data_IF_290959749294
#
_entry.id   IF_290959749294
#
_cell.length_a   1.000
_cell.length_b   1.000
_cell.length_c   1.000
_cell.angle_alpha   90.00
_cell.angle_beta   90.00
_cell.angle_gamma   90.00
#
_symmetry.space_group_name_H-M   'P 1'
#
loop_
_entity.id
_entity.type
_entity.pdbx_description
1 polymer ?
#
# COMPACT_ATOMS: atom_id res chain seq x y z
N UNK A 1 26.65 -26.10 -6.66
CA UNK A 1 26.68 -26.93 -8.36
C UNK A 1 28.34 -26.89 -8.86
N UNK A 2 28.29 -27.74 -9.45
CA UNK A 2 30.20 -28.13 -9.81
C UNK A 2 30.12 -26.51 -10.76
N UNK A 3 29.23 -25.86 -11.40
CA UNK A 3 29.38 -25.09 -12.19
C UNK A 3 29.57 -23.17 -11.44
N UNK A 4 28.97 -23.92 -10.07
CA UNK A 4 28.71 -22.43 -9.40
C UNK A 4 27.80 -21.46 -9.87
N UNK A 5 26.82 -22.31 -10.26
CA UNK A 5 25.42 -21.29 -11.09
C UNK A 5 24.60 -21.01 -9.99
N UNK A 6 24.54 -22.15 -8.58
CA UNK A 6 23.94 -21.87 -7.79
C UNK A 6 23.76 -21.06 -6.81
N UNK A 7 22.76 -20.38 -6.36
CA UNK A 7 22.66 -18.91 -5.67
C UNK A 7 21.02 -18.79 -4.66
N UNK A 8 21.48 -18.56 -3.72
CA UNK A 8 20.56 -18.55 -2.55
C UNK A 8 20.30 -17.02 -2.54
N UNK A 9 18.76 -16.30 -2.79
CA UNK A 9 18.57 -14.75 -2.99
C UNK A 9 18.27 -14.63 -1.39
N UNK A 10 18.84 -13.49 -0.99
CA UNK A 10 17.54 -12.82 0.55
C UNK A 10 17.64 -11.40 0.42
N UNK A 11 15.88 -11.07 -0.13
CA UNK A 11 15.85 -9.43 -0.17
C UNK A 11 14.48 -9.26 0.91
N UNK A 12 14.95 -8.58 1.47
CA UNK A 12 13.81 -8.15 2.63
C UNK A 12 13.84 -7.05 3.12
N UNK A 13 12.70 -6.31 3.95
CA UNK A 13 12.41 -5.12 4.61
C UNK A 13 13.92 -4.89 5.54
N UNK A 14 14.40 -3.38 5.21
CA UNK A 14 15.62 -3.22 5.80
C UNK A 14 14.95 -2.75 7.19
N UNK A 15 13.77 -2.71 7.43
CA UNK A 15 13.21 -1.96 9.18
C UNK A 15 13.23 -3.66 10.15
N UNK A 16 13.37 -4.71 9.48
CA UNK A 16 13.47 -5.54 10.09
C UNK A 16 15.05 -5.92 10.91
N UNK A 17 15.80 -4.92 10.76
CA UNK A 17 17.33 -4.95 11.15
C UNK A 17 17.45 -4.31 11.85
N UNK A 18 16.21 -3.35 12.71
CA UNK A 18 16.40 -2.90 13.57
C UNK A 18 15.43 -1.92 14.55
N UNK A 19 14.43 -1.64 13.24
CA UNK A 19 12.89 -0.42 13.32
C UNK A 19 12.06 -1.40 14.02
N UNK A 20 11.51 -2.59 14.07
CA UNK A 20 10.78 -3.34 14.03
C UNK A 20 10.98 -3.75 15.81
N UNK A 21 9.52 -4.32 16.28
CA UNK A 21 9.74 -4.08 18.05
C UNK A 21 10.62 -5.42 18.57
N UNK A 22 11.81 -5.12 19.41
CA UNK A 22 12.68 -5.66 19.81
C UNK A 22 13.73 -6.14 18.67
N UNK A 23 14.20 -5.94 17.56
CA UNK A 23 15.42 -6.25 16.82
C UNK A 23 16.31 -5.08 16.78
N UNK A 24 16.06 -4.09 17.28
CA UNK A 24 17.23 -2.97 17.42
C UNK A 24 18.14 -3.67 18.98
N UNK A 25 17.33 -4.39 19.77
CA UNK A 25 18.01 -4.95 20.15
C UNK A 25 18.68 -6.33 20.45
N UNK A 26 17.96 -7.31 19.49
CA UNK A 26 19.00 -8.25 18.35
C UNK A 26 19.79 -8.39 17.78
N UNK A 27 19.70 -7.41 17.04
CA UNK A 27 20.36 -6.82 15.65
C UNK A 27 21.76 -6.36 16.30
N UNK A 28 21.82 -5.29 17.25
CA UNK A 28 22.98 -4.26 16.99
C UNK A 28 23.50 -5.06 18.80
N UNK A 29 22.02 -4.73 19.48
CA UNK A 29 22.82 -4.99 21.25
C UNK A 29 23.31 -6.21 21.59
N UNK A 30 22.89 -7.20 20.97
CA UNK A 30 23.46 -8.27 20.92
C UNK A 30 23.51 -8.95 20.12
N UNK A 31 24.43 -8.17 19.17
CA UNK A 31 25.45 -8.23 18.29
C UNK A 31 25.52 -9.06 16.76
N UNK A 32 24.01 -9.65 16.61
CA UNK A 32 23.53 -10.80 15.77
C UNK A 32 24.08 -10.51 14.29
N UNK A 33 24.31 -8.92 13.87
CA UNK A 33 24.69 -8.61 12.57
C UNK A 33 25.58 -8.92 12.33
N UNK A 34 26.74 -8.84 13.28
CA UNK A 34 27.92 -8.54 13.39
C UNK A 34 28.24 -9.73 13.14
N UNK A 35 27.94 -10.79 14.06
CA UNK A 35 27.85 -12.38 13.98
C UNK A 35 27.68 -12.61 12.85
N UNK A 36 26.53 -12.54 11.69
CA UNK A 36 26.39 -13.06 10.72
C UNK A 36 27.13 -12.82 9.26
N UNK A 37 28.02 -11.65 9.30
CA UNK A 37 28.70 -11.07 8.94
C UNK A 37 30.17 -11.39 9.22
N UNK A 38 30.44 -11.59 10.35
CA UNK A 38 32.06 -13.10 10.65
C UNK A 38 31.52 -13.75 10.28
N UNK A 39 30.53 -14.80 10.09
CA UNK A 39 30.11 -16.20 9.74
C UNK A 39 30.39 -16.49 7.55
N UNK A 40 29.91 -14.90 7.50
CA UNK A 40 30.29 -14.66 6.03
C UNK A 40 31.25 -15.14 5.65
N UNK A 41 31.64 -13.99 6.47
CA UNK A 41 33.90 -14.06 5.80
C UNK A 41 34.43 -15.29 6.29
N UNK A 42 34.29 -15.59 7.61
CA UNK A 42 34.43 -16.98 7.81
C UNK A 42 34.20 -18.63 6.68
N UNK A 43 33.16 -18.18 6.00
CA UNK A 43 32.97 -19.07 5.41
C UNK A 43 33.18 -19.06 4.28
N UNK A 44 34.10 -17.38 3.34
CA UNK A 44 34.32 -17.17 1.56
C UNK A 44 34.80 -18.12 1.07
N UNK A 45 35.31 -19.39 1.85
CA UNK A 45 35.91 -20.10 0.65
C UNK A 45 34.86 -21.12 -0.13
N UNK A 46 33.61 -20.96 0.74
CA UNK A 46 32.49 -21.85 -0.45
C UNK A 46 31.16 -21.18 -0.17
N UNK A 47 31.17 -20.35 0.73
CA UNK A 47 29.91 -19.54 0.64
C UNK A 47 30.80 -18.45 -0.04
N UNK A 48 30.16 -17.98 -1.36
CA UNK A 48 30.25 -16.76 -2.11
C UNK A 48 29.43 -15.71 -1.82
N UNK A 49 29.32 -14.44 -1.56
CA UNK A 49 28.82 -13.28 -1.68
C UNK A 49 28.90 -12.22 -2.50
N UNK A 50 27.91 -12.34 -3.45
CA UNK A 50 27.77 -11.59 -4.47
C UNK A 50 26.47 -10.38 -4.31
N UNK A 51 26.75 -9.26 -5.24
CA UNK A 51 25.46 -8.57 -5.63
C UNK A 51 24.72 -9.38 -7.27
N UNK A 52 23.69 -8.89 -6.89
CA UNK A 52 22.48 -9.80 -8.40
C UNK A 52 23.46 -9.36 -9.56
N UNK A 53 23.86 -8.02 -9.75
CA UNK A 53 24.33 -7.75 -11.02
C UNK A 53 25.76 -8.76 -11.51
N UNK A 54 26.39 -8.72 -10.02
CA UNK A 54 27.66 -9.56 -11.00
C UNK A 54 27.79 -10.80 -10.99
N UNK A 55 26.53 -11.64 -9.97
CA UNK A 55 25.79 -12.70 -10.57
C UNK A 55 25.55 -12.96 -11.89
N UNK A 56 24.45 -12.24 -12.27
CA UNK A 56 24.36 -11.94 -13.64
C UNK A 56 25.28 -11.90 -14.82
N UNK A 57 26.08 -11.13 -14.89
CA UNK A 57 26.96 -10.63 -15.35
C UNK A 57 28.10 -11.97 -15.61
N UNK A 58 28.34 -12.91 -14.96
CA UNK A 58 28.65 -14.45 -14.96
C UNK A 58 27.99 -15.77 -15.34
N UNK A 59 27.12 -15.51 -14.91
CA UNK A 59 25.84 -17.00 -15.59
C UNK A 59 24.57 -16.49 -16.05
N UNK A 60 24.15 -17.04 -16.85
CA UNK A 60 23.05 -16.50 -17.79
C UNK A 60 21.65 -17.95 -17.27
N UNK A 61 20.65 -17.08 -17.07
CA UNK A 61 19.35 -17.41 -16.29
C UNK A 61 19.23 -19.62 -17.12
N UNK A 62 18.79 -20.00 -15.82
CA UNK A 62 18.69 -21.23 -16.20
C UNK A 62 18.27 -21.75 -17.59
N UNK A 63 16.79 -20.70 -17.97
CA UNK A 63 15.66 -21.20 -19.34
C UNK A 63 15.10 -19.92 -18.71
N UNK A 64 13.78 -19.90 -19.71
CA UNK A 64 12.48 -19.39 -19.71
C UNK A 64 11.37 -19.78 -18.85
N UNK A 65 10.37 -18.92 -18.26
CA UNK A 65 9.47 -19.59 -17.22
C UNK A 65 8.45 -18.55 -17.52
N UNK A 66 7.63 -19.13 -17.31
CA UNK A 66 6.02 -18.14 -17.38
C UNK A 66 5.56 -18.24 -15.98
N UNK A 67 5.55 -16.78 -15.54
CA UNK A 67 5.21 -16.80 -14.39
C UNK A 67 3.43 -16.04 -14.08
N UNK A 68 2.66 -16.87 -13.18
CA UNK A 68 0.86 -16.10 -13.10
C UNK A 68 1.27 -14.87 -12.37
N UNK A 69 -0.11 -14.24 -11.54
CA UNK A 69 0.31 -13.55 -10.79
C UNK A 69 0.30 -14.15 -8.95
N UNK A 70 1.06 -13.56 -8.98
CA UNK A 70 1.73 -13.70 -7.58
C UNK A 70 2.31 -12.88 -6.79
N UNK A 71 2.80 -12.61 -5.54
CA UNK A 71 3.31 -12.31 -4.73
C UNK A 71 3.97 -13.18 -3.54
N UNK A 72 4.57 -12.36 -2.39
CA UNK A 72 5.20 -13.61 -1.45
C UNK A 72 4.11 -13.85 -0.91
N UNK A 73 4.31 -15.07 0.19
CA UNK A 73 3.97 -16.19 0.60
C UNK A 73 2.19 -15.17 1.47
N UNK A 74 2.71 -13.96 2.53
CA UNK A 74 1.95 -13.73 3.44
C UNK A 74 0.84 -12.73 2.44
N UNK A 75 1.07 -12.26 1.69
CA UNK A 75 0.27 -11.37 0.61
C UNK A 75 -0.92 -11.91 -0.20
N UNK A 76 -0.18 -13.45 -0.53
CA UNK A 76 -1.54 -13.90 -1.21
C UNK A 76 -2.41 -14.78 0.13
N UNK A 77 -2.36 -14.85 1.62
CA UNK A 77 -3.07 -15.12 2.66
C UNK A 77 -4.30 -13.58 2.93
N UNK A 78 -3.31 -12.78 3.01
CA UNK A 78 -4.15 -11.56 3.34
C UNK A 78 -4.96 -10.96 1.82
N UNK A 79 -4.72 -11.38 0.72
CA UNK A 79 -5.70 -10.72 -0.41
C UNK A 79 -6.42 -11.71 -0.74
N UNK A 80 -6.39 -12.96 -0.27
CA UNK A 80 -6.80 -14.07 -0.78
C UNK A 80 -6.74 -14.71 -1.95
N UNK A 81 -5.38 -14.55 -2.43
CA UNK A 81 -5.03 -15.08 -3.55
C UNK A 81 -4.68 -13.74 -4.89
N UNK A 82 -4.78 -12.75 -4.62
CA UNK A 82 -4.51 -11.72 -5.87
C UNK A 82 -4.84 -10.33 -5.18
N UNK A 83 -3.57 -9.31 -4.96
CA UNK A 83 -3.74 -8.34 -4.56
C UNK A 83 -4.73 -7.06 -5.19
N UNK A 84 -5.33 -7.41 -5.91
CA UNK A 84 -6.23 -6.66 -6.96
C UNK A 84 -7.71 -6.87 -6.06
N UNK A 85 -7.84 -8.26 -5.34
CA UNK A 85 -9.05 -8.47 -4.40
C UNK A 85 -8.82 -7.35 -3.28
N UNK A 86 -8.07 -6.53 -2.79
CA UNK A 86 -8.24 -5.15 -2.22
C UNK A 86 -9.15 -4.30 -2.26
N UNK A 87 -8.93 -4.17 -4.24
CA UNK A 87 -10.23 -3.24 -4.37
C UNK A 87 -11.84 -3.73 -3.81
N UNK A 88 -12.12 -4.92 -4.32
CA UNK A 88 -13.20 -6.08 -3.76
C UNK A 88 -13.48 -5.62 -2.53
N UNK A 89 -12.78 -5.99 -1.38
CA UNK A 89 -12.50 -5.84 -0.15
C UNK A 89 -13.10 -4.85 0.51
N UNK A 90 -12.33 -3.47 0.09
CA UNK A 90 -12.22 -2.32 0.49
C UNK A 90 -12.71 -1.33 -0.58
N UNK A 91 -14.09 -0.69 -0.04
CA UNK A 91 -14.76 0.12 -1.45
C UNK A 91 -13.55 1.48 -1.22
N UNK A 92 -13.15 1.42 -0.34
CA UNK A 92 -12.15 2.99 -0.02
C UNK A 92 -11.27 3.08 -0.86
N UNK A 93 -10.38 2.02 -0.78
CA UNK A 93 -9.49 1.35 -1.84
C UNK A 93 -9.99 1.34 -3.53
N UNK A 94 -10.52 0.66 -4.04
CA UNK A 94 -10.91 1.01 -5.10
C UNK A 94 -11.04 2.56 -5.74
N UNK A 95 -12.26 3.05 -5.00
CA UNK A 95 -12.44 4.62 -4.74
C UNK A 95 -10.64 5.49 -4.88
N UNK A 96 -10.18 5.09 -4.42
CA UNK A 96 -8.78 5.50 -4.26
C UNK A 96 -8.20 5.78 -5.77
N UNK A 97 -8.25 4.09 -6.16
CA UNK A 97 -7.35 3.31 -6.84
C UNK A 97 -7.80 4.38 -8.80
N UNK A 98 -9.39 4.42 -8.47
CA UNK A 98 -10.11 4.72 -9.57
C UNK A 98 -10.17 5.98 -9.95
N UNK A 99 -9.87 6.67 -8.57
CA UNK A 99 -9.79 8.37 -8.55
C UNK A 99 -8.27 8.55 -9.40
N UNK A 100 -7.17 8.14 -8.93
CA UNK A 100 -5.68 7.65 -9.28
C UNK A 100 -5.88 7.30 -10.92
N UNK A 101 -6.41 6.58 -11.31
CA UNK A 101 -6.84 6.02 -12.70
C UNK A 101 -7.40 7.20 -13.56
N UNK A 102 -8.39 7.78 -13.09
CA UNK A 102 -8.88 8.83 -13.09
C UNK A 102 -8.31 10.42 -13.77
N UNK A 103 -7.32 10.53 -12.91
CA UNK A 103 -6.26 11.59 -12.46
C UNK A 103 -5.59 11.08 -13.75
N UNK A 104 -5.14 10.33 -13.97
CA UNK A 104 -3.96 9.48 -15.13
C UNK A 104 -4.22 9.82 -16.12
N UNK A 105 -5.68 9.10 -16.49
CA UNK A 105 -6.23 9.33 -17.83
C UNK A 105 -6.69 10.92 -18.68
N UNK A 106 -7.27 11.61 -17.69
CA UNK A 106 -7.45 13.54 -17.53
C UNK A 106 -5.71 13.73 -17.70
N UNK A 107 -4.55 13.24 -17.50
CA UNK A 107 -2.99 14.02 -17.81
C UNK A 107 -2.83 13.75 -19.33
N UNK A 108 -3.25 12.19 -19.15
CA UNK A 108 -2.15 11.47 -20.52
C UNK A 108 -3.16 12.14 -21.96
N UNK A 109 -4.60 12.67 -22.15
CA UNK A 109 -5.29 14.06 -22.72
C UNK A 109 -4.64 15.32 -23.05
N UNK A 110 -4.02 16.00 -21.99
CA UNK A 110 -3.05 16.84 -22.47
C UNK A 110 -1.83 16.88 -23.34
N UNK A 111 -2.38 17.70 -24.07
CA UNK A 111 -0.98 17.69 -25.21
C UNK A 111 0.60 18.16 -24.43
N UNK A 112 0.64 19.10 -23.65
CA UNK A 112 1.74 19.36 -22.98
C UNK A 112 1.59 19.51 -21.38
N UNK A 113 1.95 18.20 -21.08
CA UNK A 113 1.89 17.50 -20.13
C UNK A 113 2.65 18.50 -18.77
N UNK A 114 1.95 19.15 -17.78
CA UNK A 114 2.57 19.52 -16.54
C UNK A 114 3.51 18.29 -15.94
N UNK A 115 5.02 18.43 -15.82
CA UNK A 115 5.42 17.71 -14.96
C UNK A 115 5.69 17.70 -14.06
N UNK A 116 5.19 18.75 -13.07
CA UNK A 116 4.93 18.83 -11.47
C UNK A 116 3.13 18.01 -11.70
N UNK A 117 2.14 18.25 -12.40
CA UNK A 117 1.24 17.40 -12.38
C UNK A 117 1.33 15.88 -12.43
N UNK A 118 1.65 15.45 -13.18
CA UNK A 118 3.13 14.36 -13.22
C UNK A 118 3.28 13.40 -12.16
N UNK A 119 4.43 14.62 -11.50
CA UNK A 119 4.87 14.40 -10.56
C UNK A 119 3.79 13.69 -8.96
N UNK A 120 2.87 14.82 -9.07
CA UNK A 120 1.89 14.44 -7.99
C UNK A 120 1.19 13.23 -8.11
N UNK A 121 0.72 13.28 -9.33
CA UNK A 121 0.04 11.95 -9.83
C UNK A 121 0.89 10.42 -9.50
N UNK A 122 2.57 10.47 -9.59
CA UNK A 122 2.92 9.32 -9.20
C UNK A 122 3.03 9.14 -7.55
N UNK A 123 3.04 10.35 -7.11
CA UNK A 123 3.15 10.24 -5.61
C UNK A 123 1.89 9.82 -4.85
N UNK A 124 0.49 10.02 -5.79
CA UNK A 124 -0.72 9.69 -5.87
C UNK A 124 -0.85 8.09 -5.68
N UNK A 125 0.35 7.03 -6.41
CA UNK A 125 1.09 5.84 -6.76
C UNK A 125 1.07 5.42 -5.45
N UNK A 126 1.62 5.94 -4.41
CA UNK A 126 2.30 5.26 -3.23
C UNK A 126 1.31 3.99 -2.96
N UNK A 127 1.52 3.13 -3.47
CA UNK A 127 1.08 1.74 -3.05
C UNK A 127 0.37 1.07 -1.65
N UNK A 128 0.67 1.84 0.04
CA UNK A 128 0.57 1.73 0.80
C UNK A 128 -1.09 1.81 1.12
N UNK A 129 -1.44 3.15 0.97
CA UNK A 129 -3.13 3.10 1.24
C UNK A 129 -4.12 2.26 0.15
N UNK A 130 -3.54 1.54 -0.59
CA UNK A 130 -4.67 0.65 -1.42
C UNK A 130 -4.93 -0.62 -0.62
N UNK A 131 -4.34 -0.76 0.07
CA UNK A 131 -4.76 -1.89 0.86
C UNK A 131 -4.57 -2.36 2.47
N UNK A 132 -4.51 -3.49 3.19
CA UNK A 132 -4.09 -3.89 4.10
C UNK A 132 -3.46 -5.08 4.48
N UNK A 133 -2.56 -5.57 5.39
CA UNK A 133 -1.97 -6.41 5.87
C UNK A 133 -1.75 -6.69 7.14
N UNK A 134 -0.67 -6.59 7.49
CA UNK A 134 0.22 -6.75 9.09
C UNK A 134 0.21 -4.89 9.69
N UNK A 135 0.78 -3.91 8.38
CA UNK A 135 0.53 -2.53 9.02
C UNK A 135 -0.68 -2.08 8.24
N UNK A 136 -0.89 -0.94 8.94
CA UNK A 136 -1.62 -0.21 9.09
C UNK A 136 -3.01 0.28 7.53
N UNK A 137 -1.52 0.36 6.83
CA UNK A 137 -2.46 0.49 5.21
C UNK A 137 -3.13 1.28 4.95
N UNK A 138 -4.29 0.95 4.30
CA UNK A 138 -5.76 2.06 3.63
C UNK A 138 -6.33 2.20 5.21
N UNK A 139 -6.16 1.26 6.26
CA UNK A 139 -6.78 2.06 7.87
C UNK A 139 -6.13 3.44 8.12
N UNK A 140 -5.26 3.82 7.62
CA UNK A 140 -4.27 4.59 8.14
C UNK A 140 -4.52 5.79 7.32
N UNK A 141 -5.55 7.12 7.82
CA UNK A 141 -6.48 7.89 7.26
C UNK A 141 -5.20 9.15 6.93
N UNK A 142 -4.43 9.10 7.54
CA UNK A 142 -2.87 10.08 7.00
C UNK A 142 -2.20 9.88 6.07
N UNK A 143 -1.94 8.33 5.26
CA UNK A 143 -1.90 7.75 4.36
C UNK A 143 -2.43 8.31 3.21
N UNK A 144 -3.48 7.54 3.22
CA UNK A 144 -4.97 8.33 2.37
C UNK A 144 -5.13 9.42 1.81
N UNK A 145 -5.00 10.35 3.26
CA UNK A 145 -5.08 12.46 3.01
C UNK A 145 -3.60 12.38 1.88
N UNK A 146 -2.44 11.65 2.10
CA UNK A 146 -1.30 12.15 1.26
C UNK A 146 -1.74 11.49 0.04
N UNK A 147 -2.14 10.60 -0.40
CA UNK A 147 -2.55 10.45 -1.63
C UNK A 147 -3.75 10.99 -1.99
N UNK A 148 -4.92 10.96 -1.22
CA UNK A 148 -5.73 12.35 -2.13
C UNK A 148 -5.38 13.87 -2.40
N UNK A 149 -4.19 14.22 -1.49
CA UNK A 149 -3.83 15.64 -1.62
C UNK A 149 -3.12 15.19 -2.81
N UNK A 150 -2.43 14.33 -3.31
CA UNK A 150 -1.21 14.53 -4.96
C UNK A 150 -2.34 14.41 -5.63
N UNK A 151 -3.36 13.25 -5.54
CA UNK A 151 -4.32 13.13 -6.93
C UNK A 151 -4.70 14.72 -6.72
N UNK A 152 -5.48 15.28 -5.99
CA UNK A 152 -6.03 16.90 -6.23
C UNK A 152 -5.29 17.89 -7.14
N UNK A 153 -4.18 18.10 -6.39
CA UNK A 153 -2.93 18.96 -6.73
C UNK A 153 -2.64 18.62 -8.15
N UNK A 154 -2.31 17.32 -8.76
CA UNK A 154 -2.38 16.75 -9.75
C UNK A 154 -3.85 17.32 -10.91
N UNK A 155 -4.95 16.95 -10.41
CA UNK A 155 -5.71 17.74 -11.08
C UNK A 155 -5.95 19.45 -11.53
N UNK A 156 -5.69 19.47 -10.34
CA UNK A 156 -5.66 21.00 -10.41
C UNK A 156 -4.64 21.91 -11.27
N UNK A 157 -3.74 20.98 -11.72
CA UNK A 157 -2.75 21.71 -12.38
C UNK A 157 -3.35 21.26 -14.15
N UNK A 158 -3.67 19.99 -13.66
CA UNK A 158 -4.41 19.87 -15.31
C UNK A 158 -5.12 20.78 -15.87
N UNK A 159 -6.28 21.24 -14.55
CA UNK A 159 -7.85 22.26 -15.06
C UNK A 159 -7.21 23.68 -15.15
N UNK A 160 -6.00 24.15 -15.12
CA UNK A 160 -5.36 25.49 -15.15
C UNK A 160 -5.44 26.02 -16.21
N UNK A 161 -6.11 27.15 -16.52
CA UNK A 161 -6.11 28.26 -17.66
C UNK A 161 -7.87 27.93 -17.52
N UNK A 162 -8.81 27.47 -17.07
CA UNK A 162 -10.16 26.96 -17.52
C UNK A 162 -10.73 28.51 -16.39
N UNK A 163 -10.07 29.30 -16.03
CA UNK A 163 -10.85 31.03 -15.31
C UNK A 163 -11.12 30.02 -13.81
N UNK A 164 -12.17 31.22 -13.48
CA UNK A 164 -12.37 31.36 -12.30
C UNK A 164 -13.86 30.80 -12.17
N UNK A 165 -14.99 30.71 -12.96
CA UNK A 165 -16.25 30.55 -13.04
C UNK A 165 -16.81 29.10 -13.65
N UNK A 166 -15.42 28.31 -13.96
CA UNK A 166 -16.09 27.51 -14.62
C UNK A 166 -16.79 26.14 -13.96
N UNK A 167 -17.92 25.45 -14.44
CA UNK A 167 -17.98 24.19 -13.77
C UNK A 167 -18.35 22.68 -14.79
N UNK A 168 -17.53 21.67 -14.99
CA UNK A 168 -17.95 20.52 -15.55
C UNK A 168 -18.68 19.59 -15.02
N UNK A 169 -19.65 18.69 -15.45
CA UNK A 169 -19.58 17.55 -14.99
C UNK A 169 -19.57 16.34 -16.18
N UNK A 170 -19.38 15.10 -15.98
CA UNK A 170 -19.60 13.95 -16.77
C UNK A 170 -20.07 12.86 -15.91
N UNK A 171 -20.88 12.12 -16.85
CA UNK A 171 -21.51 10.55 -16.22
C UNK A 171 -20.41 9.16 -16.72
N UNK A 172 -19.69 8.71 -15.93
CA UNK A 172 -19.04 7.80 -16.15
C UNK A 172 -19.23 6.73 -14.86
N UNK A 173 -19.50 4.98 -15.48
CA UNK A 173 -19.48 3.99 -14.15
C UNK A 173 -17.49 4.65 -14.18
N UNK A 174 -17.63 5.12 -12.74
CA UNK A 174 -16.18 5.80 -12.36
C UNK A 174 -15.85 4.44 -11.51
N UNK A 175 -15.88 3.86 -10.45
CA UNK A 175 -15.81 2.68 -9.96
C UNK A 175 -15.55 1.31 -10.48
N UNK A 176 -16.05 1.07 -11.21
CA UNK A 176 -16.56 -0.31 -12.14
C UNK A 176 -17.37 -1.05 -11.48
N UNK A 177 -18.66 -0.60 -10.89
CA UNK A 177 -19.56 -1.74 -10.61
C UNK A 177 -20.91 -2.22 -11.08
N UNK A 178 -20.73 -1.35 -13.17
CA UNK A 178 -21.17 -1.39 -13.75
C UNK A 178 -23.09 -0.62 -13.84
N UNK A 179 -22.89 0.87 -12.70
CA UNK A 179 -23.91 1.83 -12.58
C UNK A 179 -23.01 3.47 -12.95
N UNK A 180 -23.60 4.18 -13.77
CA UNK A 180 -22.69 5.33 -13.64
C UNK A 180 -22.93 6.40 -12.45
N UNK A 181 -21.81 7.04 -12.30
CA UNK A 181 -21.80 8.02 -11.46
C UNK A 181 -21.57 9.52 -11.74
N UNK A 182 -22.06 9.84 -10.98
CA UNK A 182 -21.82 11.62 -11.85
C UNK A 182 -20.63 12.56 -10.96
N UNK A 183 -19.56 12.99 -11.74
CA UNK A 183 -18.74 13.97 -10.88
C UNK A 183 -18.94 15.68 -11.68
N UNK A 184 -19.14 16.10 -10.64
CA UNK A 184 -19.15 17.65 -10.85
C UNK A 184 -18.12 18.59 -10.64
N UNK A 185 -17.50 19.32 -11.39
CA UNK A 185 -15.86 20.08 -10.74
C UNK A 185 -16.22 21.62 -11.13
N UNK A 186 -15.50 22.27 -10.50
CA UNK A 186 -15.25 23.64 -10.44
C UNK A 186 -13.77 23.80 -10.06
N UNK A 187 -13.41 25.16 -10.01
CA UNK A 187 -12.08 25.64 -8.87
C UNK A 187 -12.51 25.19 -7.93
N UNK A 188 -13.49 25.06 -6.96
CA UNK A 188 -12.92 24.90 -5.73
C UNK A 188 -13.20 23.64 -5.42
N UNK A 189 -13.84 22.70 -5.74
CA UNK A 189 -14.79 21.49 -5.69
C UNK A 189 -14.37 20.15 -6.43
N UNK A 190 -14.47 18.91 -5.89
CA UNK A 190 -14.82 18.18 -7.26
C UNK A 190 -15.77 17.41 -5.87
N UNK A 191 -17.04 16.94 -6.72
CA UNK A 191 -18.54 16.26 -6.54
C UNK A 191 -18.33 14.87 -7.03
N UNK A 192 -18.11 14.38 -6.24
CA UNK A 192 -18.97 12.18 -7.05
C UNK A 192 -19.49 12.11 -6.12
N UNK A 193 -20.72 11.89 -7.30
CA UNK A 193 -22.45 11.20 -6.75
C UNK A 193 -22.52 9.83 -7.11
N UNK A 194 -22.89 8.85 -6.57
CA UNK A 194 -23.21 7.83 -7.05
C UNK A 194 -25.04 7.64 -6.43
N UNK A 195 -25.86 8.01 -7.63
CA UNK A 195 -27.21 7.89 -8.28
C UNK A 195 -27.86 6.48 -7.95
N UNK A 196 -26.83 5.28 -8.40
CA UNK A 196 -27.66 4.31 -7.94
C UNK A 196 -27.26 3.70 -7.04
N UNK A 197 -26.61 4.45 -5.68
CA UNK A 197 -26.27 4.21 -4.19
C UNK A 197 -26.94 5.29 -3.03
N UNK A 198 -28.40 5.46 -3.63
CA UNK A 198 -29.28 6.66 -3.04
C UNK A 198 -28.83 7.93 -3.27
N UNK A 199 -28.02 8.11 -4.53
CA UNK A 199 -27.56 9.74 -4.21
C UNK A 199 -26.94 10.09 -3.91
N UNK A 200 -25.73 9.38 -3.08
CA UNK A 200 -25.08 9.54 -1.88
C UNK A 200 -24.24 10.49 -2.82
N UNK A 201 -23.35 11.70 -1.72
CA UNK A 201 -21.36 12.02 -2.41
C UNK A 201 -21.16 10.90 -1.50
N UNK A 202 -20.02 10.57 -2.81
CA UNK A 202 -19.42 9.78 -2.10
C UNK A 202 -17.59 10.15 -1.62
N UNK A 203 -17.11 11.59 -2.50
CA UNK A 203 -16.42 12.06 -2.38
C UNK A 203 -16.43 13.06 -2.82
N UNK A 204 -15.60 14.00 -1.89
CA UNK A 204 -16.19 15.59 -1.83
C UNK A 204 -14.45 16.21 -1.69
N UNK A 205 -14.08 16.85 -2.74
CA UNK A 205 -12.75 17.52 -2.93
C UNK A 205 -12.78 18.86 -2.77
N UNK A 206 -12.03 19.53 -1.58
CA UNK A 206 -12.30 20.75 -1.23
C UNK A 206 -10.10 21.09 -1.74
N UNK A 207 -10.50 21.53 -3.21
CA UNK A 207 -9.02 21.97 -4.05
C UNK A 207 -8.19 22.78 -3.14
N UNK A 208 -8.58 24.11 -2.86
CA UNK A 208 -7.46 25.44 -2.61
C UNK A 208 -7.29 24.58 -1.18
N UNK A 209 -7.28 23.46 -0.45
CA UNK A 209 -6.54 22.77 0.70
C UNK A 209 -5.84 21.35 -0.06
N UNK A 210 -6.17 20.98 -1.00
CA UNK A 210 -5.70 19.69 -1.17
C UNK A 210 -6.81 18.80 -0.36
N UNK A 211 -7.64 18.30 -0.09
CA UNK A 211 -8.68 17.82 1.03
C UNK A 211 -9.40 17.41 0.64
N UNK A 212 -9.15 16.17 0.72
CA UNK A 212 -11.05 14.85 0.98
C UNK A 212 -11.18 15.02 2.14
N UNK A 213 -12.66 15.44 1.76
CA UNK A 213 -13.47 16.07 3.15
C UNK A 213 -14.38 14.39 3.33
N UNK A 214 -14.27 14.17 2.77
CA UNK A 214 -14.81 12.07 3.16
C UNK A 214 -14.16 10.70 3.23
N UNK A 215 -12.59 11.81 3.74
CA UNK A 215 -11.56 10.27 3.57
C UNK A 215 -11.74 9.33 4.97
N UNK A 216 -12.72 9.23 4.89
CA UNK A 216 -13.36 8.20 6.24
C UNK A 216 -12.85 6.72 5.80
N UNK A 217 -13.45 5.45 6.53
CA UNK A 217 -13.47 4.60 6.15
C UNK A 217 -14.54 3.69 6.41
N UNK A 218 -15.52 2.71 6.28
CA UNK A 218 -16.43 1.92 6.73
C UNK A 218 -16.20 0.76 7.65
N UNK A 219 -17.16 0.48 8.88
CA UNK A 219 -16.31 -0.67 9.65
C UNK A 219 -16.56 -1.96 8.65
N UNK A 220 -15.51 -2.28 8.93
CA UNK A 220 -15.50 -3.60 8.34
C UNK A 220 -14.68 -4.65 9.19
N UNK A 221 -15.53 -5.92 9.29
CA UNK A 221 -14.19 -6.95 10.06
C UNK A 221 -13.47 -7.53 9.36
N UNK A 222 -12.44 -7.92 10.48
CA UNK A 222 -11.10 -8.67 9.93
C UNK A 222 -11.25 -9.83 10.35
N UNK A 223 -10.13 -10.87 9.17
CA UNK A 223 -10.70 -12.23 10.13
C UNK A 223 -9.34 -12.59 11.01
N UNK A 224 -8.90 -11.62 11.04
CA UNK A 224 -7.82 -11.78 12.31
C UNK A 224 -8.53 -11.12 14.12
N UNK A 225 -10.30 -10.32 13.92
CA UNK A 225 -11.07 -9.95 15.03
C UNK A 225 -11.24 -11.07 15.51
N UNK A 226 -11.45 -12.48 14.92
CA UNK A 226 -11.59 -13.82 15.88
C UNK A 226 -10.97 -14.07 16.79
N UNK A 227 -9.89 -14.63 16.49
CA UNK A 227 -8.58 -14.39 17.30
C UNK A 227 -8.79 -13.55 18.35
N UNK A 228 -8.69 -12.11 18.28
CA UNK A 228 -9.07 -11.36 19.74
C UNK A 228 -10.17 -11.80 20.29
N UNK A 229 -11.47 -12.44 19.72
CA UNK A 229 -12.42 -12.65 20.37
C UNK A 229 -12.04 -13.53 21.24
N UNK A 230 -11.00 -14.57 20.61
CA UNK A 230 -10.90 -15.90 21.28
C UNK A 230 -10.10 -16.59 22.13
N UNK A 231 -8.87 -15.06 22.50
CA UNK A 231 -8.31 -15.16 23.49
C UNK A 231 -7.92 -13.79 24.54
N UNK A 232 -9.03 -13.19 25.22
CA UNK A 232 -8.72 -12.40 26.06
C UNK A 232 -7.41 -12.42 26.62
N UNK A 233 -7.38 -12.88 27.83
CA UNK A 233 -6.79 -13.62 28.82
C UNK A 233 -5.21 -13.34 28.40
N UNK A 234 -4.49 -14.07 27.22
CA UNK A 234 -2.93 -13.89 27.14
C UNK A 234 -2.22 -12.77 26.58
N UNK A 235 -3.51 -11.54 26.12
CA UNK A 235 -3.25 -10.39 25.50
C UNK A 235 -2.06 -9.49 26.20
N UNK A 236 -2.22 -9.68 28.08
CA UNK A 236 -1.77 -8.90 28.47
C UNK A 236 -0.69 -9.22 29.45
N UNK A 237 -0.02 -10.58 29.07
CA UNK A 237 1.00 -11.08 29.55
C UNK A 237 2.42 -11.54 28.62
N UNK A 238 2.84 -10.96 27.97
CA UNK A 238 4.18 -11.31 27.14
C UNK A 238 5.41 -11.09 28.02
N UNK A 239 5.89 -11.94 28.60
CA UNK A 239 7.86 -11.86 29.43
C UNK A 239 8.07 -11.42 28.07
N UNK A 240 9.28 -10.74 27.92
CA UNK A 240 10.06 -9.86 27.27
C UNK A 240 11.25 -10.85 26.74
N UNK A 241 11.07 -12.32 26.10
CA UNK A 241 11.87 -13.13 26.37
C UNK A 241 12.10 -13.65 24.63
N UNK A 242 11.31 -13.51 23.97
CA UNK A 242 11.42 -14.10 22.79
C UNK A 242 11.03 -13.21 21.66
N UNK A 243 11.68 -13.59 20.45
CA UNK A 243 11.72 -12.52 19.49
C UNK A 243 10.35 -12.75 19.17
N UNK A 244 9.34 -12.13 18.65
CA UNK A 244 7.96 -12.82 17.67
C UNK A 244 7.90 -12.16 16.03
N UNK A 245 7.60 -12.73 15.31
CA UNK A 245 7.37 -12.28 13.69
C UNK A 245 6.03 -11.02 14.11
N UNK A 246 6.72 -9.82 13.30
CA UNK A 246 5.37 -8.96 13.15
C UNK A 246 3.62 -9.68 13.07
N UNK A 247 4.00 -10.76 12.13
CA UNK A 247 2.91 -11.48 11.93
C UNK A 247 2.57 -12.14 12.93
N UNK A 248 2.29 -12.36 13.80
CA UNK A 248 2.47 -12.75 15.67
C UNK A 248 1.86 -12.22 16.45
N UNK A 249 1.80 -10.62 16.33
CA UNK A 249 1.78 -9.59 16.74
C UNK A 249 0.01 -9.14 17.47
N UNK A 250 -0.82 -10.22 17.75
CA UNK A 250 -2.04 -9.55 17.73
C UNK A 250 -2.35 -8.90 19.33
N UNK A 251 -2.23 -7.51 19.17
CA UNK A 251 -2.34 -6.93 20.41
C UNK A 251 -3.33 -6.18 20.66
N UNK A 252 -4.19 -6.04 21.62
CA UNK A 252 -5.53 -4.77 21.69
C UNK A 252 -4.64 -3.99 21.99
N UNK A 253 -5.20 -2.96 21.36
CA UNK A 253 -5.03 -1.45 21.61
C UNK A 253 -5.43 -0.62 22.52
N UNK A 254 -6.78 -1.07 22.99
CA UNK A 254 -7.81 -0.71 24.35
C UNK A 254 -8.13 -1.46 24.85
N UNK A 255 -8.86 -1.48 26.32
CA UNK A 255 -9.41 -2.52 26.54
C UNK A 255 -10.77 -2.49 26.87
N UNK A 256 -11.45 -4.10 26.56
CA UNK A 256 -12.78 -3.98 26.49
C UNK A 256 -13.10 -4.23 25.23
N UNK A 257 -11.88 -4.09 23.94
CA UNK A 257 -12.48 -4.27 22.51
C UNK A 257 -13.27 -5.67 22.00
N UNK A 258 -13.03 -6.84 23.00
CA UNK A 258 -13.34 -8.27 23.14
C UNK A 258 -14.92 -7.90 23.25
N UNK A 259 -15.36 -7.01 23.48
CA UNK A 259 -17.06 -6.49 23.77
C UNK A 259 -17.45 -6.01 22.51
N UNK A 260 -16.97 -5.69 21.07
CA UNK A 260 -17.32 -5.20 19.92
C UNK A 260 -17.14 -6.19 19.26
#
# INVERSE_FOLDING_TARGET
>A
SEQGNAAAIIVDDGEKFGLWPGTHKWVYQKKWLERFFQQLIKNKDWLKTKTLSEFMRRYQPQGVVSLGRGSYEEMMSWSGGDFRNFFSKYPEANNLHKRMLYVSRSLAKEKNVDEEAKRYLYMGQCNCPYWHGVFGGIYLGHLRQSTYRNLIRSESLIEKGKGPRWIESETVDFDADGADEIIIKNPFLNVFVAPAQGGGIFELDYKPKSLNLMNVMTRVPEAYHKKIKAKPRRLLEFRRKEITSIHDLLRSKEKGLENY
#
